data_IF_287837561947
#
_entry.id   IF_287837561947
#
_cell.length_a   1.000
_cell.length_b   1.000
_cell.length_c   1.000
_cell.angle_alpha   90.00
_cell.angle_beta   90.00
_cell.angle_gamma   90.00
#
_symmetry.space_group_name_H-M   'P 1'
#
loop_
_entity.id
_entity.type
_entity.pdbx_description
1 polymer ?
#
# COMPACT_ATOMS: atom_id res chain seq x y z
N UNK A 1 -32.01 24.99 5.72
CA UNK A 1 -30.60 24.94 4.52
C UNK A 1 -29.34 24.56 5.50
N UNK A 2 -28.75 23.09 4.94
CA UNK A 2 -27.48 23.14 5.61
C UNK A 2 -26.44 23.56 5.08
N UNK A 3 -25.93 24.61 5.98
CA UNK A 3 -24.98 25.37 5.95
C UNK A 3 -23.53 24.37 5.54
N UNK A 4 -23.12 24.12 3.95
CA UNK A 4 -22.00 24.00 3.77
C UNK A 4 -21.16 24.80 4.57
N UNK A 5 -20.33 24.05 5.50
CA UNK A 5 -19.23 24.41 5.59
C UNK A 5 -18.25 24.01 4.43
N UNK A 6 -17.87 25.33 3.62
CA UNK A 6 -16.30 25.98 3.10
C UNK A 6 -15.23 24.44 3.72
N UNK A 7 -15.01 23.70 3.37
CA UNK A 7 -13.74 23.18 3.99
C UNK A 7 -12.78 23.86 3.77
N UNK A 8 -11.56 24.58 4.59
CA UNK A 8 -10.63 25.60 4.64
C UNK A 8 -9.60 25.13 3.56
N UNK A 9 -9.01 26.24 3.08
CA UNK A 9 -8.48 26.44 1.42
C UNK A 9 -6.94 25.89 2.17
N UNK A 10 -6.68 25.85 3.03
CA UNK A 10 -5.18 25.35 3.47
C UNK A 10 -5.24 23.67 3.43
N UNK A 11 -6.43 23.37 4.05
CA UNK A 11 -6.42 21.82 3.28
C UNK A 11 -7.31 21.59 2.07
N UNK A 12 -7.37 22.22 0.99
CA UNK A 12 -7.55 21.66 -0.74
C UNK A 12 -6.39 21.31 -1.04
N UNK A 13 -5.36 21.06 -1.02
CA UNK A 13 -4.09 20.30 -1.32
C UNK A 13 -2.92 20.57 -0.61
N UNK A 14 -2.21 18.77 -0.66
CA UNK A 14 -0.76 19.03 -0.15
C UNK A 14 -0.19 20.04 0.29
N UNK A 15 0.18 20.35 -1.23
CA UNK A 15 0.81 21.76 -1.48
C UNK A 15 0.14 22.89 -0.78
N UNK A 16 -0.69 23.18 -0.57
CA UNK A 16 -1.40 24.08 0.28
C UNK A 16 -1.08 23.99 1.81
N UNK A 17 -1.66 22.30 1.87
CA UNK A 17 -1.40 22.00 3.66
C UNK A 17 0.08 22.07 4.04
N UNK A 18 1.01 21.83 3.08
CA UNK A 18 2.34 21.81 3.53
C UNK A 18 2.73 23.85 3.38
N UNK A 19 2.70 24.04 2.43
CA UNK A 19 2.91 25.97 2.56
C UNK A 19 1.92 26.44 3.82
N UNK A 20 1.01 25.93 4.30
CA UNK A 20 0.22 26.34 5.73
C UNK A 20 0.89 25.92 6.69
N UNK A 21 1.62 24.76 6.89
CA UNK A 21 2.42 24.39 7.96
C UNK A 21 3.69 25.42 7.67
N UNK A 22 4.37 25.39 6.84
CA UNK A 22 5.42 26.42 6.68
C UNK A 22 5.18 28.04 7.13
N UNK A 23 3.96 28.17 6.43
CA UNK A 23 3.40 29.63 7.68
C UNK A 23 3.48 30.06 9.10
N UNK A 24 2.75 28.76 9.29
CA UNK A 24 2.32 28.27 11.10
C UNK A 24 3.78 28.22 11.92
N UNK A 25 4.88 27.78 11.13
CA UNK A 25 6.38 27.22 11.68
C UNK A 25 7.06 29.66 11.57
N UNK A 26 6.51 29.80 10.46
CA UNK A 26 7.08 31.25 10.16
C UNK A 26 6.63 31.95 10.96
N UNK A 27 5.47 32.31 11.28
CA UNK A 27 4.95 33.13 12.36
C UNK A 27 5.26 33.00 13.42
N UNK A 28 5.47 31.99 14.02
CA UNK A 28 6.14 31.05 15.17
C UNK A 28 7.64 31.51 15.23
N UNK A 29 7.98 32.23 14.31
CA UNK A 29 9.22 33.14 14.26
C UNK A 29 10.76 31.74 13.97
N UNK A 30 9.94 30.50 13.47
CA UNK A 30 11.22 29.51 12.66
C UNK A 30 11.34 30.26 11.32
N UNK A 31 12.59 29.80 11.03
CA UNK A 31 13.47 30.05 9.96
C UNK A 31 12.91 29.03 8.97
N UNK A 32 12.25 28.51 7.51
CA UNK A 32 11.81 27.74 7.25
C UNK A 32 12.18 27.22 5.48
N UNK A 33 12.68 26.03 5.96
CA UNK A 33 13.37 25.40 4.29
C UNK A 33 12.36 24.89 4.16
N UNK A 34 12.02 24.34 2.86
CA UNK A 34 11.25 23.35 1.86
C UNK A 34 12.33 22.05 1.50
N UNK A 35 12.61 20.74 1.90
CA UNK A 35 13.30 19.79 1.99
C UNK A 35 13.60 19.77 0.46
N UNK A 36 14.68 19.26 -0.45
CA UNK A 36 15.18 19.07 -1.53
C UNK A 36 14.71 17.63 -2.33
N UNK A 37 14.44 17.75 -3.39
CA UNK A 37 13.48 16.78 -4.42
C UNK A 37 14.04 15.69 -3.94
N UNK A 38 13.72 14.25 -3.12
CA UNK A 38 14.06 13.09 -2.78
C UNK A 38 14.89 12.76 -1.64
N UNK A 39 14.30 13.84 -0.94
CA UNK A 39 14.58 13.72 0.91
C UNK A 39 13.41 12.59 1.38
N UNK A 40 14.45 11.94 1.60
CA UNK A 40 13.12 10.82 2.79
C UNK A 40 13.40 11.29 3.74
N UNK A 41 12.04 10.82 4.61
CA UNK A 41 12.05 11.02 5.76
C UNK A 41 10.94 12.43 6.45
N UNK A 42 11.23 13.46 5.40
CA UNK A 42 10.74 15.14 6.31
C UNK A 42 10.55 16.04 4.82
N UNK A 43 9.30 16.89 5.00
CA UNK A 43 9.55 17.66 3.79
C UNK A 43 9.95 18.88 4.50
N UNK A 44 9.71 19.37 6.03
CA UNK A 44 10.29 20.74 5.74
C UNK A 44 11.78 20.84 6.94
N UNK A 45 12.56 21.85 6.58
CA UNK A 45 13.38 21.91 7.89
C UNK A 45 13.62 22.99 8.71
N UNK A 46 13.20 23.05 9.97
CA UNK A 46 13.24 24.00 10.42
C UNK A 46 14.40 25.02 11.64
N UNK A 47 14.36 25.98 11.63
CA UNK A 47 15.51 26.72 12.41
C UNK A 47 15.18 28.01 13.41
N UNK A 48 15.28 27.70 14.37
CA UNK A 48 15.11 29.16 15.61
C UNK A 48 16.35 28.67 16.79
N UNK A 49 17.16 30.14 16.60
CA UNK A 49 18.31 29.65 17.63
C UNK A 49 18.94 28.11 17.63
N UNK A 50 19.39 28.10 18.84
CA UNK A 50 19.79 26.77 18.57
C UNK A 50 19.18 25.38 18.00
N UNK A 51 18.38 25.42 18.12
CA UNK A 51 16.97 24.83 17.73
C UNK A 51 16.93 24.37 15.91
N UNK A 52 17.53 23.17 15.34
CA UNK A 52 17.31 22.70 13.89
C UNK A 52 16.76 21.80 14.49
N UNK A 53 15.54 21.68 13.81
CA UNK A 53 14.57 20.39 13.59
C UNK A 53 13.55 20.65 11.94
N UNK A 54 13.34 19.08 11.96
CA UNK A 54 12.27 18.78 10.53
C UNK A 54 11.26 18.38 11.12
N UNK A 55 10.49 18.75 9.96
CA UNK A 55 8.87 18.37 9.83
C UNK A 55 8.79 17.75 9.21
N UNK A 56 7.62 16.32 9.42
CA UNK A 56 7.28 15.51 8.66
C UNK A 56 5.85 15.90 8.15
N UNK A 57 5.03 16.19 7.18
CA UNK A 57 3.68 16.85 6.51
C UNK A 57 2.96 15.87 6.40
N UNK A 58 1.88 15.49 6.97
CA UNK A 58 1.24 14.33 6.38
C UNK A 58 -0.36 14.74 6.01
N UNK A 59 -0.55 15.32 4.71
CA UNK A 59 -1.94 15.43 4.28
C UNK A 59 -2.64 14.03 4.13
N UNK A 60 -3.59 13.66 5.40
CA UNK A 60 -4.70 12.57 5.22
C UNK A 60 -5.97 12.86 4.80
N UNK A 61 -6.80 11.94 4.41
CA UNK A 61 -8.27 11.62 4.94
C UNK A 61 -8.88 11.23 5.81
N UNK A 62 -8.10 10.28 6.57
CA UNK A 62 -8.17 9.52 7.68
C UNK A 62 -7.07 9.93 8.72
N UNK A 63 -7.39 9.11 10.59
CA UNK A 63 -6.36 9.05 11.12
C UNK A 63 -4.69 8.93 10.75
N UNK A 64 -4.01 9.53 11.45
CA UNK A 64 -2.75 8.64 11.29
C UNK A 64 -2.43 7.80 12.08
N UNK A 65 -1.68 6.76 10.92
CA UNK A 65 -1.81 4.96 12.02
C UNK A 65 -0.61 4.68 12.57
N UNK A 66 -0.36 4.05 13.34
CA UNK A 66 0.93 3.40 14.17
C UNK A 66 1.98 3.32 12.74
N UNK A 67 1.99 2.44 11.86
CA UNK A 67 3.00 2.62 11.05
C UNK A 67 3.25 3.71 10.49
N UNK A 68 3.26 4.52 10.48
CA UNK A 68 3.63 6.03 9.73
C UNK A 68 4.52 6.67 10.73
N UNK A 69 4.03 6.54 11.60
CA UNK A 69 4.27 6.97 12.82
C UNK A 69 5.89 6.47 13.07
N UNK A 70 5.58 5.08 13.29
CA UNK A 70 6.66 4.23 13.03
C UNK A 70 7.91 4.41 12.56
N UNK A 71 7.57 4.89 11.40
CA UNK A 71 8.69 4.73 10.20
C UNK A 71 9.40 6.09 10.24
N UNK A 72 8.52 7.48 10.87
CA UNK A 72 9.01 8.64 11.45
C UNK A 72 10.11 8.54 12.59
N UNK A 73 9.54 8.06 13.66
CA UNK A 73 10.88 7.33 14.51
C UNK A 73 11.69 6.65 13.70
N UNK A 74 11.70 5.70 12.83
CA UNK A 74 13.00 4.94 12.49
C UNK A 74 13.64 5.91 11.77
N UNK A 75 13.54 6.73 11.03
CA UNK A 75 13.85 7.92 10.41
C UNK A 75 15.09 8.93 11.28
N UNK A 76 14.34 9.14 12.90
CA UNK A 76 14.97 9.58 13.49
C UNK A 76 16.02 9.07 13.95
N UNK A 77 15.81 7.85 14.19
CA UNK A 77 16.72 7.04 14.82
C UNK A 77 18.64 6.66 13.53
N UNK A 78 17.66 7.26 12.33
CA UNK A 78 19.09 6.90 11.36
C UNK A 78 19.98 8.04 11.38
N UNK A 79 21.19 7.65 10.94
CA UNK A 79 22.47 8.54 10.45
C UNK A 79 22.20 9.81 9.88
N UNK A 80 21.64 10.41 9.22
CA UNK A 80 20.73 10.94 8.40
C UNK A 80 19.83 12.53 9.08
N UNK A 81 19.61 11.61 10.20
CA UNK A 81 18.62 12.59 11.27
C UNK A 81 19.88 12.89 12.70
N UNK A 82 20.60 12.60 12.43
CA UNK A 82 22.18 12.94 13.51
C UNK A 82 21.65 14.96 13.94
N UNK A 83 21.94 15.49 12.82
CA UNK A 83 22.40 17.24 12.89
C UNK A 83 20.88 17.75 13.25
N UNK A 84 19.27 17.35 13.73
CA UNK A 84 18.33 17.60 14.11
C UNK A 84 18.18 17.27 15.51
N UNK A 85 17.74 18.23 16.42
CA UNK A 85 17.51 18.44 17.99
C UNK A 85 16.36 18.57 17.92
N UNK A 86 15.03 18.67 17.21
CA UNK A 86 13.79 18.27 17.13
C UNK A 86 13.02 17.88 16.08
N UNK A 87 11.92 17.43 16.38
CA UNK A 87 11.00 16.63 15.16
C UNK A 87 9.79 17.05 15.36
N UNK A 88 9.08 17.07 14.15
CA UNK A 88 7.55 17.82 14.14
C UNK A 88 6.93 16.70 13.22
N UNK A 89 5.76 15.97 13.46
CA UNK A 89 5.11 15.71 12.99
C UNK A 89 3.82 15.96 12.79
N UNK A 90 3.20 16.48 11.46
CA UNK A 90 1.81 17.70 11.84
C UNK A 90 0.97 17.22 10.49
N UNK A 91 -0.03 17.03 10.91
CA UNK A 91 -1.39 16.21 10.13
C UNK A 91 -2.40 16.89 9.93
N UNK A 92 -3.02 16.93 8.74
CA UNK A 92 -4.67 17.35 8.51
C UNK A 92 -5.49 16.73 9.88
N UNK A 93 -5.45 15.63 9.89
CA UNK A 93 -6.00 15.03 10.84
C UNK A 93 -5.29 14.32 12.29
N UNK A 94 -6.09 13.98 13.16
CA UNK A 94 -5.95 13.46 14.43
C UNK A 94 -4.84 11.88 14.16
N UNK A 95 -5.03 11.48 15.10
CA UNK A 95 -4.37 9.88 15.48
C UNK A 95 -4.66 8.76 15.68
N UNK A 96 -5.09 8.06 15.21
CA UNK A 96 -5.83 6.71 15.66
C UNK A 96 -5.12 6.12 17.07
N UNK A 97 -6.38 5.24 17.87
CA UNK A 97 -5.62 4.86 18.80
C UNK A 97 -4.38 4.06 19.31
N UNK A 98 -4.16 2.94 18.44
CA UNK A 98 -2.45 2.71 18.05
C UNK A 98 -1.76 3.89 17.99
N UNK A 99 -1.95 4.57 16.96
CA UNK A 99 -0.23 5.94 16.74
C UNK A 99 -0.60 6.54 17.98
N UNK A 100 -1.36 6.92 18.76
CA UNK A 100 -1.87 7.77 20.07
C UNK A 100 -1.05 6.87 21.10
N UNK A 101 -0.80 4.94 20.85
CA UNK A 101 -0.09 4.94 21.89
C UNK A 101 1.21 4.89 22.13
N UNK A 102 1.22 4.82 20.85
CA UNK A 102 2.78 5.05 20.47
C UNK A 102 3.36 6.38 20.64
N UNK A 103 2.67 7.22 20.56
CA UNK A 103 3.08 8.47 21.18
C UNK A 103 3.53 8.77 22.65
N UNK A 104 2.65 8.14 23.78
CA UNK A 104 2.58 8.24 24.75
C UNK A 104 3.14 7.29 25.41
N UNK A 105 4.55 6.11 24.65
CA UNK A 105 5.34 5.71 24.70
C UNK A 105 6.19 6.19 24.85
N UNK A 106 6.49 7.21 24.07
CA UNK A 106 7.64 8.11 24.28
C UNK A 106 8.49 8.59 25.68
N UNK A 107 7.39 8.41 26.55
CA UNK A 107 7.59 9.33 27.92
C UNK A 107 7.50 11.48 27.28
N UNK A 108 8.25 11.97 28.31
CA UNK A 108 8.49 12.97 28.70
C UNK A 108 9.69 13.99 28.37
N UNK A 109 10.86 12.83 28.07
CA UNK A 109 11.92 13.80 27.39
C UNK A 109 12.28 13.69 25.97
N UNK A 110 11.11 13.57 25.15
CA UNK A 110 11.31 13.33 23.41
C UNK A 110 10.74 14.40 22.86
N UNK A 111 12.10 14.30 22.03
CA UNK A 111 12.09 15.91 20.99
C UNK A 111 11.47 15.85 19.95
N UNK A 112 10.26 15.05 19.72
CA UNK A 112 8.94 14.31 18.98
C UNK A 112 8.05 15.16 19.38
N UNK A 113 7.32 15.90 18.30
CA UNK A 113 5.75 16.78 18.76
C UNK A 113 5.06 15.77 17.59
N UNK A 114 3.92 15.73 17.90
CA UNK A 114 2.95 15.59 17.24
C UNK A 114 1.81 16.47 16.82
N UNK A 115 1.27 17.16 16.23
CA UNK A 115 -0.21 17.91 16.05
C UNK A 115 -0.95 18.03 14.48
N UNK A 116 -2.07 18.24 15.14
CA UNK A 116 -3.09 18.67 14.16
C UNK A 116 -3.13 20.36 13.64
N UNK A 117 -2.78 20.52 12.32
CA UNK A 117 -2.62 21.50 11.77
C UNK A 117 -4.26 22.67 11.74
N UNK A 118 -4.12 23.76 12.44
CA UNK A 118 -5.34 24.30 12.63
C UNK A 118 -5.53 25.82 11.40
N UNK A 119 -6.26 26.50 11.34
CA UNK A 119 -6.27 27.76 10.09
C UNK A 119 -5.51 29.04 11.24
N UNK A 120 -5.39 28.64 12.22
CA UNK A 120 -4.40 29.92 13.27
C UNK A 120 -3.10 29.31 14.10
N UNK A 121 -3.22 27.50 14.00
CA UNK A 121 -2.38 27.47 15.16
C UNK A 121 -1.90 25.68 14.82
N UNK A 122 -1.83 25.18 15.80
CA UNK A 122 -1.01 23.71 15.65
C UNK A 122 -2.09 23.23 16.71
N UNK A 123 -3.05 22.18 16.67
CA UNK A 123 -3.13 21.60 18.19
C UNK A 123 -2.46 20.25 18.12
N UNK A 124 -1.31 20.57 19.24
CA UNK A 124 -0.48 19.72 19.78
C UNK A 124 -1.42 18.48 20.28
N UNK A 125 -0.64 17.52 20.58
CA UNK A 125 -1.42 16.17 21.17
C UNK A 125 -0.42 15.66 22.18
N UNK A 126 -1.41 15.66 23.09
CA UNK A 126 -0.62 15.57 24.67
C UNK A 126 0.09 14.45 24.72
N UNK A 127 1.04 14.14 25.42
CA UNK A 127 1.19 12.45 25.70
C UNK A 127 0.52 11.82 26.86
N UNK A 128 -0.68 11.60 25.95
CA UNK A 128 -1.91 10.96 26.77
C UNK A 128 -3.53 12.17 26.38
N UNK A 129 -4.38 10.71 25.84
CA UNK A 129 -5.98 10.69 26.12
C UNK A 129 -6.32 12.12 24.75
N UNK A 130 -6.99 11.71 23.44
CA UNK A 130 -7.63 10.59 23.23
C UNK A 130 -8.82 11.46 22.08
N UNK A 131 -8.67 11.18 20.77
CA UNK A 131 -9.79 11.01 19.77
C UNK A 131 -9.81 11.75 18.66
N UNK A 132 -9.87 11.99 17.38
CA UNK A 132 -11.10 11.85 16.48
C UNK A 132 -10.89 13.25 15.28
N UNK A 133 -10.44 12.61 14.28
CA UNK A 133 -11.60 12.64 12.63
C UNK A 133 -11.06 13.70 11.54
N UNK A 134 -10.55 13.19 10.64
CA UNK A 134 -10.96 13.25 8.97
C UNK A 134 -10.99 14.09 8.06
N UNK A 135 -10.12 13.84 7.23
CA UNK A 135 -10.04 15.09 5.55
C UNK A 135 -9.62 16.23 5.37
N UNK A 136 -9.47 17.04 4.29
CA UNK A 136 -8.72 15.92 3.09
C UNK A 136 -7.91 16.96 1.91
N UNK A 137 -6.85 16.72 0.93
CA UNK A 137 -6.11 18.38 0.21
C UNK A 137 -5.01 17.23 -0.99
N UNK A 138 -5.10 17.70 -1.95
CA UNK A 138 -4.78 17.16 -3.48
C UNK A 138 -2.69 17.60 -3.39
N UNK A 139 -2.03 17.06 -4.36
CA UNK A 139 -1.57 17.32 -6.24
C UNK A 139 -0.40 16.27 -6.38
N UNK A 140 -0.03 15.80 -7.55
CA UNK A 140 0.18 15.08 -8.23
C UNK A 140 1.64 14.80 -8.76
N UNK A 141 2.15 13.80 -9.34
CA UNK A 141 2.80 12.61 -9.33
C UNK A 141 4.06 12.10 -10.12
N UNK A 142 5.08 11.87 -9.13
CA UNK A 142 6.51 10.92 -9.70
C UNK A 142 5.24 9.40 -10.34
N UNK A 143 5.29 8.86 -11.33
CA UNK A 143 4.55 7.43 -12.41
C UNK A 143 4.46 6.73 -10.97
N UNK A 144 3.46 6.18 -10.59
CA UNK A 144 3.02 5.28 -9.47
C UNK A 144 2.71 3.72 -10.27
N UNK A 145 3.26 2.88 -10.02
CA UNK A 145 3.15 1.41 -10.67
C UNK A 145 1.78 0.99 -9.82
N UNK A 146 0.53 0.39 -10.32
CA UNK A 146 -0.59 -0.02 -10.12
C UNK A 146 -0.77 -1.39 -10.39
N UNK A 147 -1.27 -2.21 -9.33
CA UNK A 147 -1.33 -3.59 -9.14
C UNK A 147 -2.97 -3.73 -8.99
N UNK A 148 -3.41 -4.40 -9.76
CA UNK A 148 -5.17 -4.55 -9.30
C UNK A 148 -5.39 -6.06 -9.17
N UNK A 149 -6.13 -7.06 -8.29
CA UNK A 149 -5.97 -7.89 -7.70
C UNK A 149 -7.74 -8.37 -7.98
N UNK A 150 -7.58 -9.05 -9.07
CA UNK A 150 -9.39 -9.28 -8.79
C UNK A 150 -9.67 -10.65 -8.71
N UNK A 151 -10.96 -10.75 -8.39
CA UNK A 151 -11.67 -12.25 -8.03
C UNK A 151 -13.00 -12.27 -9.25
N UNK A 152 -13.62 -13.27 -9.47
CA UNK A 152 -15.39 -13.54 -9.82
C UNK A 152 -15.58 -14.46 -8.72
N UNK A 153 -15.31 -14.73 -7.78
CA UNK A 153 -15.72 -15.39 -7.16
C UNK A 153 -14.84 -15.33 -5.61
N UNK A 154 -15.95 -15.45 -4.50
CA UNK A 154 -15.26 -15.05 -2.93
C UNK A 154 -14.54 -16.82 -2.77
N UNK A 155 -13.52 -16.46 -2.09
CA UNK A 155 -12.65 -17.88 -1.30
C UNK A 155 -11.50 -18.42 -2.13
N UNK A 156 -11.43 -17.95 -3.04
CA UNK A 156 -9.98 -18.17 -4.23
C UNK A 156 -8.72 -17.30 -3.29
N UNK A 157 -8.87 -16.66 -2.62
CA UNK A 157 -8.00 -16.11 -2.02
C UNK A 157 -7.41 -14.27 -2.19
N UNK A 158 -8.53 -13.69 -3.27
CA UNK A 158 -8.10 -12.62 -3.39
C UNK A 158 -7.14 -11.91 -2.69
N UNK A 159 -8.18 -11.75 -1.33
CA UNK A 159 -7.76 -10.15 -0.32
C UNK A 159 -6.45 -10.80 0.62
N UNK A 160 -6.19 -12.13 0.48
CA UNK A 160 -4.60 -12.68 0.43
C UNK A 160 -3.31 -12.55 -0.23
N UNK A 161 -3.77 -13.10 -1.70
CA UNK A 161 -3.27 -12.18 -2.37
C UNK A 161 -2.19 -11.32 -2.51
N UNK A 162 -3.58 -9.72 -2.32
CA UNK A 162 -2.82 -8.47 -2.47
C UNK A 162 -2.69 -8.16 -1.46
N UNK A 163 -2.52 -8.85 -0.14
CA UNK A 163 -1.87 -8.44 1.14
C UNK A 163 -0.31 -9.37 0.84
N UNK A 164 -0.03 -10.40 0.70
CA UNK A 164 1.01 -11.15 0.50
C UNK A 164 1.83 -10.11 -1.11
N UNK A 165 1.24 -9.64 -1.87
CA UNK A 165 1.74 -9.01 -2.65
C UNK A 165 2.63 -7.70 -2.06
N UNK A 166 1.52 -7.24 -1.17
CA UNK A 166 2.45 -6.12 -0.46
C UNK A 166 3.28 -6.53 0.93
N UNK A 167 2.90 -7.25 1.48
CA UNK A 167 4.07 -7.62 1.99
C UNK A 167 5.56 -7.85 1.58
N UNK A 168 5.87 -8.90 0.21
CA UNK A 168 6.68 -9.31 -0.62
C UNK A 168 7.18 -7.39 -1.03
N UNK A 169 6.70 -6.88 -1.62
CA UNK A 169 7.30 -5.58 -1.66
C UNK A 169 7.54 -4.43 -1.01
N UNK A 170 7.14 -4.79 0.38
CA UNK A 170 7.42 -4.07 1.18
C UNK A 170 8.80 -4.64 1.67
N UNK A 171 9.25 -5.60 1.89
CA UNK A 171 10.37 -6.07 1.96
C UNK A 171 11.97 -6.11 1.56
N UNK A 172 11.24 -5.58 -0.30
CA UNK A 172 12.19 -4.96 -0.70
C UNK A 172 12.37 -3.49 -1.14
N UNK A 173 11.67 -2.65 0.05
CA UNK A 173 12.08 -1.62 0.09
C UNK A 173 11.17 -0.41 -0.36
N UNK A 174 9.98 -1.16 -0.62
CA UNK A 174 9.19 -0.37 -0.96
C UNK A 174 7.89 -0.03 -0.18
N UNK A 175 7.19 1.02 0.11
CA UNK A 175 6.26 1.92 0.56
C UNK A 175 4.69 1.37 -0.08
N UNK A 176 3.73 0.60 -0.10
CA UNK A 176 2.87 0.19 -0.24
C UNK A 176 1.50 1.06 -0.27
N UNK A 177 0.57 1.64 -0.92
CA UNK A 177 -0.67 1.34 -0.58
C UNK A 177 -1.72 0.51 -0.84
N UNK A 178 -1.71 0.02 -0.26
CA UNK A 178 -3.31 -1.01 -0.56
C UNK A 178 -4.37 -0.80 0.20
N UNK A 179 -5.24 -0.70 -1.32
CA UNK A 179 -6.80 -0.02 -1.65
C UNK A 179 -7.43 -1.85 -0.93
N UNK A 180 -8.59 -1.81 -0.43
CA UNK A 180 -9.61 -2.44 -0.22
C UNK A 180 -10.74 -1.84 -0.61
N UNK A 181 -10.79 -2.68 -2.16
CA UNK A 181 -12.34 -2.07 -2.77
C UNK A 181 -13.66 -2.69 -2.39
N UNK A 182 -13.07 -3.83 -1.86
CA UNK A 182 -14.30 -5.06 -1.94
C UNK A 182 -15.27 -4.41 -0.69
N UNK A 183 -16.40 -4.68 -0.63
CA UNK A 183 -17.44 -3.83 0.46
C UNK A 183 -17.36 -4.72 1.62
N UNK A 184 -16.98 -5.69 1.73
CA UNK A 184 -16.52 -7.15 2.69
C UNK A 184 -15.83 -6.54 3.88
N UNK A 185 -14.88 -5.88 3.27
CA UNK A 185 -13.40 -5.30 3.83
C UNK A 185 -12.49 -6.38 4.66
N UNK A 186 -12.71 -7.26 3.84
CA UNK A 186 -12.00 -8.66 4.23
C UNK A 186 -10.03 -8.28 4.42
N UNK A 187 -9.93 -7.11 4.01
CA UNK A 187 -8.27 -6.80 4.33
C UNK A 187 -8.12 -5.42 5.16
N UNK A 188 -9.15 -4.88 5.49
CA UNK A 188 -8.78 -4.11 6.58
C UNK A 188 -9.01 -5.20 8.20
N UNK A 189 -9.77 -6.38 7.87
CA UNK A 189 -10.25 -7.16 8.85
C UNK A 189 -8.37 -7.80 8.84
N UNK A 190 -7.63 -8.14 8.04
CA UNK A 190 -6.41 -8.89 8.00
C UNK A 190 -5.06 -8.17 8.46
N UNK A 191 -5.46 -6.67 8.29
CA UNK A 191 -4.35 -6.04 8.09
C UNK A 191 -4.55 -4.51 9.20
N UNK A 192 -6.12 -4.39 9.57
CA UNK A 192 -6.34 -3.23 10.12
C UNK A 192 -6.08 -1.77 9.51
N UNK A 193 -5.13 -1.05 10.05
CA UNK A 193 -4.58 0.51 9.48
C UNK A 193 -3.55 0.03 8.78
N UNK A 194 -3.32 -0.75 8.70
CA UNK A 194 -1.44 -1.07 7.92
C UNK A 194 -0.55 -1.79 8.86
N UNK A 195 0.70 -1.90 8.08
CA UNK A 195 1.81 -2.82 8.68
C UNK A 195 3.31 -2.12 8.70
N UNK A 196 4.04 -1.66 9.72
CA UNK A 196 5.18 -1.77 9.67
C UNK A 196 6.37 -2.65 9.17
N UNK A 197 7.19 -2.52 8.41
CA UNK A 197 8.26 -3.56 8.13
C UNK A 197 9.62 -3.09 8.62
N UNK A 198 9.76 -3.35 9.70
CA UNK A 198 11.32 -2.68 10.16
C UNK A 198 12.75 -3.67 9.11
N UNK A 199 13.29 -2.83 8.73
CA UNK A 199 14.62 -3.04 8.05
C UNK A 199 16.12 -3.00 8.32
N UNK A 200 16.68 -3.77 9.22
CA UNK A 200 18.07 -4.27 10.31
C UNK A 200 19.13 -3.24 9.28
N UNK A 201 19.15 -2.70 8.26
CA UNK A 201 19.73 -2.49 6.83
C UNK A 201 19.75 -0.43 6.79
N UNK A 202 18.28 0.00 7.59
CA UNK A 202 18.02 1.40 7.34
C UNK A 202 16.98 1.78 7.77
N UNK A 203 16.14 2.78 7.35
CA UNK A 203 14.63 2.82 7.76
C UNK A 203 13.46 1.93 7.03
N UNK A 204 12.66 1.61 7.70
CA UNK A 204 11.72 0.40 7.37
C UNK A 204 10.22 1.07 6.36
N UNK A 205 9.85 0.24 5.80
CA UNK A 205 9.48 0.16 4.96
C UNK A 205 7.61 0.23 5.44
N UNK A 206 6.00 0.65 4.75
CA UNK A 206 5.13 0.70 5.47
C UNK A 206 4.39 0.06 4.68
N UNK A 207 3.06 -0.58 4.68
CA UNK A 207 1.70 -1.03 4.16
C UNK A 207 0.52 -0.37 5.42
N UNK A 208 0.36 0.45 4.04
CA UNK A 208 -0.90 1.78 4.57
C UNK A 208 -1.94 1.12 3.65
N UNK A 209 -3.48 0.73 4.72
CA UNK A 209 -4.63 0.32 4.14
C UNK A 209 -5.85 1.40 3.71
N UNK A 210 -5.72 1.48 2.82
CA UNK A 210 -7.11 2.18 2.38
C UNK A 210 -8.38 1.84 2.01
N UNK A 211 -9.77 2.43 1.81
CA UNK A 211 -10.84 2.06 1.61
C UNK A 211 -11.30 2.86 0.73
N UNK A 212 -12.28 2.71 -0.23
CA UNK A 212 -12.95 4.12 -1.45
C UNK A 212 -13.01 5.39 -0.42
N UNK A 213 -13.51 5.20 0.75
CA UNK A 213 -13.72 6.98 1.43
C UNK A 213 -12.59 7.14 1.48
N UNK A 214 -11.32 6.75 2.09
CA UNK A 214 -10.03 6.84 3.00
C UNK A 214 -8.75 7.39 1.78
N UNK A 215 -9.40 6.84 0.56
CA UNK A 215 -8.27 6.39 -0.64
C UNK A 215 -8.27 8.19 -1.09
N UNK A 216 -7.44 8.56 -1.28
CA UNK A 216 -6.88 9.71 -2.18
C UNK A 216 -5.36 10.14 -2.93
N UNK A 217 -5.05 9.70 -3.84
CA UNK A 217 -3.85 10.02 -4.69
C UNK A 217 -3.01 10.54 -4.05
N UNK A 218 -3.40 12.03 -3.04
CA UNK A 218 -2.38 12.68 -2.94
C UNK A 218 -2.26 12.30 -1.53
N UNK A 219 -3.15 11.19 -0.79
CA UNK A 219 -2.14 11.00 1.09
C UNK A 219 -1.20 9.85 0.79
N UNK A 220 -0.72 9.12 -0.59
CA UNK A 220 0.29 8.38 -0.70
C UNK A 220 1.25 9.17 -1.76
N UNK A 221 1.59 10.26 -1.91
CA UNK A 221 2.61 11.04 -2.09
C UNK A 221 4.03 9.86 -2.59
N UNK A 222 4.58 9.69 -1.23
CA UNK A 222 5.89 9.23 -1.34
C UNK A 222 6.03 7.19 -1.98
N UNK A 223 4.90 7.09 -2.07
CA UNK A 223 4.38 5.53 -2.37
C UNK A 223 4.14 5.75 -3.93
N UNK A 224 5.36 4.97 -4.13
CA UNK A 224 5.68 4.32 -5.65
C UNK A 224 4.71 3.36 -6.16
N UNK A 225 4.31 2.32 -5.20
CA UNK A 225 3.34 0.70 -5.48
C UNK A 225 1.56 1.05 -4.86
N UNK A 226 1.03 1.01 -5.78
CA UNK A 226 -0.17 0.74 -5.43
C UNK A 226 -1.14 -0.43 -6.05
N UNK A 227 -1.77 -1.26 -4.84
CA UNK A 227 -2.08 -2.25 -5.04
C UNK A 227 -3.59 -3.01 -4.58
N UNK A 228 -4.58 -2.78 -5.29
CA UNK A 228 -6.42 -2.72 -5.26
C UNK A 228 -6.60 -4.16 -5.09
N UNK A 229 -7.20 -4.42 -4.12
CA UNK A 229 -8.00 -5.45 -3.52
C UNK A 229 -9.38 -4.85 -4.28
N UNK A 230 -9.60 -5.74 -5.64
CA UNK A 230 -10.87 -5.16 -6.25
C UNK A 230 -12.27 -5.97 -5.70
N UNK A 231 -13.02 -5.45 -6.13
CA UNK A 231 -14.09 -6.04 -5.79
C UNK A 231 -14.81 -7.18 -6.33
N UNK A 232 -15.22 -8.46 -6.20
CA UNK A 232 -15.59 -9.27 -7.25
C UNK A 232 -16.39 -9.05 -8.47
N UNK A 233 -17.64 -8.04 -8.34
CA UNK A 233 -18.04 -7.65 -9.74
C UNK A 233 -17.08 -6.14 -10.25
N UNK A 234 -17.12 -5.92 -11.06
CA UNK A 234 -16.39 -5.20 -12.32
C UNK A 234 -17.19 -3.72 -11.83
N UNK A 235 -18.18 -3.75 -11.93
CA UNK A 235 -19.15 -2.61 -11.52
C UNK A 235 -18.56 -1.43 -10.98
N UNK A 236 -18.44 -2.35 -9.50
CA UNK A 236 -18.29 -1.93 -7.92
C UNK A 236 -16.73 -1.21 -7.91
N UNK A 237 -15.65 -1.38 -8.95
CA UNK A 237 -14.69 -1.14 -8.25
C UNK A 237 -14.52 0.41 -9.81
N UNK A 238 -13.49 1.42 -8.81
CA UNK A 238 -13.76 2.64 -9.37
C UNK A 238 -12.88 2.47 -11.41
N UNK A 239 -13.70 2.91 -11.88
CA UNK A 239 -12.83 2.92 -12.96
C UNK A 239 -11.77 3.48 -13.74
N UNK A 240 -11.80 4.88 -12.96
CA UNK A 240 -10.31 5.57 -13.30
C UNK A 240 -9.21 4.87 -12.70
N UNK A 241 -9.51 4.10 -11.16
CA UNK A 241 -8.45 3.00 -11.20
C UNK A 241 -8.25 1.94 -11.90
N UNK A 242 -9.20 1.34 -12.57
CA UNK A 242 -8.78 0.07 -13.45
C UNK A 242 -8.61 0.74 -15.01
N UNK A 243 -8.72 2.03 -15.28
CA UNK A 243 -7.84 2.58 -16.46
C UNK A 243 -5.81 2.85 -15.76
N UNK A 244 -5.84 2.74 -14.88
CA UNK A 244 -4.29 2.93 -14.48
C UNK A 244 -3.57 1.65 -13.73
N UNK A 245 -4.45 0.51 -13.91
CA UNK A 245 -3.65 -0.75 -13.45
C UNK A 245 -2.55 -1.03 -14.87
N UNK A 246 -1.50 -0.48 -14.03
CA UNK A 246 0.02 -1.34 -15.13
C UNK A 246 -0.02 -3.17 -14.99
N UNK A 247 -0.90 -3.79 -13.77
CA UNK A 247 -0.80 -4.75 -13.63
C UNK A 247 -2.08 -5.83 -12.97
N UNK A 248 -2.52 -6.37 -13.79
CA UNK A 248 -4.08 -7.42 -13.00
C UNK A 248 -3.59 -8.69 -12.68
N UNK A 249 -3.98 -9.41 -11.62
CA UNK A 249 -3.55 -10.83 -11.15
C UNK A 249 -4.76 -11.27 -10.59
N UNK A 250 -5.20 -12.14 -11.58
CA UNK A 250 -6.32 -13.29 -11.28
C UNK A 250 -6.15 -14.42 -10.63
N UNK A 251 -6.41 -14.54 -9.52
CA UNK A 251 -6.15 -15.92 -8.88
C UNK A 251 -7.17 -16.48 -9.00
N UNK A 252 -7.27 -18.12 -9.17
CA UNK A 252 -8.03 -19.08 -9.58
C UNK A 252 -7.07 -20.41 -8.58
N UNK A 253 -8.65 -21.66 -8.62
CA UNK A 253 -8.02 -22.56 -7.65
C UNK A 253 -7.49 -23.87 -9.15
N UNK A 254 -7.03 -24.75 -8.76
CA UNK A 254 -6.53 -25.87 -9.50
C UNK A 254 -7.57 -27.21 -9.24
N UNK A 255 -8.54 -27.24 -9.36
CA UNK A 255 -9.52 -28.11 -9.16
C UNK A 255 -10.63 -28.05 -10.46
N UNK A 256 -11.36 -29.47 -10.75
CA UNK A 256 -12.03 -29.09 -11.87
C UNK A 256 -13.41 -28.08 -11.53
N UNK A 257 -14.52 -28.06 -10.16
CA UNK A 257 -15.15 -27.19 -10.14
C UNK A 257 -15.06 -25.65 -10.22
N UNK A 258 -13.73 -25.45 -10.30
CA UNK A 258 -13.14 -24.34 -10.27
C UNK A 258 -12.99 -24.27 -11.97
N UNK A 259 -12.19 -24.99 -12.65
CA UNK A 259 -11.77 -24.73 -14.36
C UNK A 259 -12.86 -24.54 -14.39
N UNK A 260 -14.42 -24.81 -14.56
CA UNK A 260 -15.63 -25.42 -15.53
C UNK A 260 -16.05 -24.11 -15.65
N UNK A 261 -16.44 -23.74 -13.88
CA UNK A 261 -17.14 -22.49 -13.62
C UNK A 261 -16.66 -21.41 -13.85
N UNK A 262 -15.16 -21.31 -13.07
CA UNK A 262 -14.67 -20.08 -12.86
C UNK A 262 -13.74 -19.67 -14.72
N UNK A 263 -13.56 -20.84 -15.50
CA UNK A 263 -12.96 -20.59 -17.22
C UNK A 263 -13.88 -19.58 -17.46
N UNK A 264 -14.95 -19.37 -17.96
CA UNK A 264 -16.26 -18.48 -18.64
C UNK A 264 -15.52 -17.03 -17.45
N UNK A 265 -15.91 -17.06 -16.22
CA UNK A 265 -16.42 -15.59 -15.48
C UNK A 265 -14.96 -14.91 -15.62
N UNK A 266 -13.91 -15.74 -15.30
CA UNK A 266 -12.53 -15.37 -16.11
C UNK A 266 -12.30 -14.54 -17.36
N UNK A 267 -12.68 -15.38 -18.24
CA UNK A 267 -12.83 -14.98 -19.18
C UNK A 267 -13.63 -13.39 -19.47
N UNK A 268 -14.68 -13.75 -19.05
CA UNK A 268 -15.57 -11.88 -19.05
C UNK A 268 -14.69 -10.86 -18.52
N UNK A 269 -13.88 -11.84 -17.40
CA UNK A 269 -13.78 -10.43 -17.02
C UNK A 269 -12.42 -10.01 -17.06
N UNK A 270 -11.26 -10.36 -18.03
CA UNK A 270 -10.20 -10.55 -18.75
C UNK A 270 -11.13 -9.23 -19.92
N UNK A 271 -12.12 -9.44 -20.58
CA UNK A 271 -12.56 -8.88 -21.34
C UNK A 271 -13.13 -7.57 -21.00
N UNK A 272 -14.36 -8.02 -19.59
CA UNK A 272 -14.38 -6.47 -18.92
C UNK A 272 -13.36 -5.39 -18.67
N UNK A 273 -12.30 -6.14 -17.79
CA UNK A 273 -10.94 -5.11 -17.43
C UNK A 273 -10.44 -4.29 -19.57
N UNK A 274 -10.32 -5.53 -20.24
CA UNK A 274 -9.84 -4.82 -21.53
C UNK A 274 -10.77 -4.11 -21.89
N UNK A 275 -12.35 -3.57 -21.91
CA UNK A 275 -13.04 -2.78 -22.08
C UNK A 275 -12.73 -1.35 -21.75
N UNK A 276 -12.01 -1.56 -20.28
CA UNK A 276 -11.53 -0.53 -19.88
C UNK A 276 -10.49 0.04 -19.86
N UNK A 277 -9.47 -1.03 -19.76
CA UNK A 277 -7.89 -0.86 -19.72
C UNK A 277 -7.18 -1.67 -20.54
N UNK A 278 -7.04 -1.26 -21.68
CA UNK A 278 -6.45 -1.59 -22.96
C UNK A 278 -4.58 -2.26 -22.83
N UNK A 279 -3.65 -1.50 -21.88
CA UNK A 279 -2.89 -1.44 -21.48
C UNK A 279 -1.75 -2.37 -21.08
N UNK A 280 -3.03 -2.50 -19.45
CA UNK A 280 -2.75 -3.60 -18.18
C UNK A 280 -2.19 -5.02 -18.37
N UNK A 281 -0.91 -5.35 -18.17
CA UNK A 281 -0.70 -6.69 -18.23
C UNK A 281 -1.48 -7.68 -17.46
N UNK A 282 -2.09 -8.85 -17.69
CA UNK A 282 -3.15 -9.64 -17.06
C UNK A 282 -2.40 -10.79 -16.77
N UNK A 283 -2.19 -11.59 -15.39
CA UNK A 283 -1.74 -12.48 -15.26
C UNK A 283 -2.94 -13.57 -14.29
N UNK A 284 -3.21 -14.62 -15.09
CA UNK A 284 -3.98 -15.46 -14.24
C UNK A 284 -2.76 -16.48 -13.75
N UNK A 285 -2.97 -16.59 -12.30
CA UNK A 285 -2.38 -17.60 -11.43
C UNK A 285 -3.05 -18.88 -10.82
N UNK A 286 -2.28 -19.94 -10.14
CA UNK A 286 -3.23 -20.92 -9.45
C UNK A 286 -2.52 -20.30 -7.82
N UNK A 287 -3.43 -19.92 -7.40
CA UNK A 287 -4.00 -19.93 -5.69
C UNK A 287 -4.12 -21.52 -5.03
N UNK A 288 -3.67 -21.65 -3.47
CA UNK A 288 -4.31 -22.31 -2.79
C UNK A 288 -4.28 -23.80 -3.38
N UNK A 289 -2.76 -23.70 -4.08
CA UNK A 289 -2.27 -24.92 -4.81
C UNK A 289 -2.06 -26.44 -3.75
N UNK A 290 -2.58 -27.53 -3.70
CA UNK A 290 -2.66 -28.48 -2.90
C UNK A 290 -1.95 -30.00 -3.95
N UNK A 291 -0.70 -30.16 -3.75
CA UNK A 291 -0.15 -31.08 -4.84
C UNK A 291 -1.10 -32.28 -5.01
N UNK A 292 -1.44 -32.45 -6.15
CA UNK A 292 -3.04 -33.37 -6.44
C UNK A 292 -2.56 -34.56 -6.86
N UNK A 293 -0.57 -35.08 -6.84
CA UNK A 293 0.35 -36.15 -7.15
C UNK A 293 0.57 -36.03 -9.03
N UNK A 294 1.41 -36.36 -9.09
CA UNK A 294 1.95 -36.20 -10.86
C UNK A 294 0.61 -36.63 -11.50
N UNK A 295 0.34 -37.97 -11.99
CA UNK A 295 -0.71 -38.25 -12.77
C UNK A 295 -1.96 -36.77 -12.61
N UNK A 296 -2.60 -36.71 -11.43
CA UNK A 296 -3.78 -35.88 -11.83
C UNK A 296 -3.35 -34.15 -12.04
N UNK A 297 -2.06 -33.96 -11.54
CA UNK A 297 -1.32 -32.80 -11.97
C UNK A 297 -1.43 -32.59 -13.34
N UNK A 298 -0.59 -33.39 -13.79
CA UNK A 298 -0.76 -33.62 -15.76
C UNK A 298 -1.90 -33.29 -16.30
N UNK A 299 -3.02 -33.84 -15.69
CA UNK A 299 -4.37 -33.81 -16.30
C UNK A 299 -5.18 -32.06 -16.13
N UNK A 300 -4.50 -31.87 -14.75
CA UNK A 300 -5.53 -30.11 -14.11
C UNK A 300 -4.85 -29.23 -15.01
N UNK A 301 -3.49 -29.43 -15.02
CA UNK A 301 -2.90 -28.45 -16.04
C UNK A 301 -2.97 -27.96 -17.47
N UNK A 302 -3.53 -29.18 -17.92
CA UNK A 302 -3.71 -29.44 -19.25
C UNK A 302 -5.07 -28.78 -19.60
N UNK A 303 -5.90 -28.79 -18.81
CA UNK A 303 -7.29 -27.99 -18.75
C UNK A 303 -7.20 -26.58 -18.38
N UNK A 304 -6.40 -26.19 -17.54
CA UNK A 304 -6.41 -25.25 -17.00
C UNK A 304 -5.88 -24.39 -17.96
N UNK A 305 -4.18 -24.34 -18.93
CA UNK A 305 -3.63 -24.28 -19.59
C UNK A 305 -5.14 -23.62 -21.02
N UNK A 306 -5.70 -25.02 -21.83
CA UNK A 306 -6.80 -25.15 -22.57
C UNK A 306 -7.71 -24.06 -21.95
N UNK A 307 -8.53 -24.00 -20.82
CA UNK A 307 -9.52 -23.00 -21.01
C UNK A 307 -9.42 -21.49 -21.42
N UNK A 308 -7.85 -21.31 -21.22
CA UNK A 308 -7.57 -19.71 -21.94
C UNK A 308 -6.44 -19.63 -22.79
N UNK A 309 -6.83 -20.49 -23.67
CA UNK A 309 -5.74 -20.92 -25.05
C UNK A 309 -5.74 -19.73 -25.77
N UNK A 310 -7.29 -19.27 -26.05
CA UNK A 310 -7.73 -18.61 -27.52
C UNK A 310 -7.30 -17.43 -26.52
N UNK A 311 -7.53 -16.57 -25.06
CA UNK A 311 -7.29 -15.37 -24.80
C UNK A 311 -5.31 -15.06 -24.92
N UNK A 312 -4.62 -16.12 -24.47
CA UNK A 312 -2.96 -16.09 -24.42
C UNK A 312 -2.97 -15.78 -26.11
N UNK A 313 -3.83 -16.89 -27.14
CA UNK A 313 -2.99 -16.57 -28.70
C UNK A 313 -3.87 -14.52 -28.94
N UNK A 314 -4.56 -14.16 -28.51
CA UNK A 314 -5.40 -13.00 -28.93
C UNK A 314 -4.81 -11.79 -28.58
N UNK A 315 -4.71 -11.75 -27.00
CA UNK A 315 -4.24 -10.72 -26.10
C UNK A 315 -2.45 -10.78 -25.81
N UNK A 316 -1.83 -10.62 -26.45
CA UNK A 316 -0.74 -10.25 -26.14
C UNK A 316 -0.02 -9.85 -24.73
N UNK A 317 -0.91 -9.05 -24.16
CA UNK A 317 -0.63 -8.57 -22.73
C UNK A 317 -1.20 -9.67 -21.56
N UNK A 318 -1.93 -10.60 -21.93
CA UNK A 318 -2.18 -11.96 -21.02
C UNK A 318 -1.41 -13.02 -21.25
N UNK A 319 -1.05 -13.81 -19.69
CA UNK A 319 -0.56 -14.32 -19.29
C UNK A 319 -0.66 -15.41 -18.49
N UNK A 320 -1.35 -16.74 -19.19
CA UNK A 320 -1.38 -17.51 -18.19
C UNK A 320 -0.38 -18.55 -17.77
N UNK A 321 -0.17 -18.04 -16.43
CA UNK A 321 1.30 -18.42 -15.71
C UNK A 321 0.91 -20.03 -15.29
N UNK A 322 2.22 -20.89 -16.06
CA UNK A 322 2.29 -22.30 -15.87
C UNK A 322 2.11 -22.61 -14.25
N UNK A 323 1.64 -23.52 -13.96
CA UNK A 323 1.29 -23.96 -12.54
C UNK A 323 2.49 -24.68 -12.09
N UNK A 324 3.43 -24.97 -12.99
CA UNK A 324 4.90 -25.86 -12.25
C UNK A 324 5.73 -24.65 -12.46
N UNK A 325 5.63 -23.37 -12.93
CA UNK A 325 6.33 -22.29 -13.14
C UNK A 325 5.73 -21.68 -11.56
N UNK A 326 5.05 -21.02 -11.28
CA UNK A 326 4.15 -20.57 -10.61
C UNK A 326 2.92 -21.03 -10.17
N UNK A 327 3.23 -20.87 -8.83
CA UNK A 327 2.05 -21.53 -8.16
C UNK A 327 1.67 -21.16 -6.33
N UNK A 328 1.15 -20.30 -5.84
CA UNK A 328 0.96 -19.86 -4.56
C UNK A 328 0.10 -21.23 -3.72
N UNK A 329 1.32 -21.21 -2.76
CA UNK A 329 0.63 -23.33 -1.91
C UNK A 329 -0.38 -22.80 -0.88
N UNK A 330 -0.77 -23.90 -0.51
CA UNK A 330 -1.90 -23.94 0.36
C UNK A 330 -1.46 -23.61 1.47
N UNK A 331 -1.39 -22.45 2.47
CA UNK A 331 -1.00 -22.79 3.92
C UNK A 331 -1.99 -22.44 5.13
N UNK A 332 -1.96 -23.42 6.25
CA UNK A 332 -2.91 -23.11 7.22
C UNK A 332 -3.33 -22.18 8.26
N UNK A 333 -1.42 -21.13 8.46
CA UNK A 333 -1.26 -20.50 8.78
C UNK A 333 -1.18 -19.22 8.20
N UNK A 334 -0.94 -18.88 7.18
CA UNK A 334 -0.68 -17.59 6.53
C UNK A 334 0.92 -17.31 6.60
N UNK A 335 1.63 -18.67 6.76
CA UNK A 335 2.97 -18.51 7.06
C UNK A 335 4.15 -18.07 5.71
N UNK A 336 3.38 -17.01 5.25
CA UNK A 336 4.27 -16.50 3.85
C UNK A 336 4.49 -14.75 3.79
N UNK A 337 4.10 -14.44 5.03
CA UNK A 337 4.65 -13.14 5.25
C UNK A 337 4.04 -12.65 6.93
N UNK A 338 5.12 -11.99 7.82
CA UNK A 338 4.56 -11.48 9.09
C UNK A 338 5.43 -12.43 10.31
N UNK A 339 5.76 -13.98 9.92
CA UNK A 339 6.59 -14.40 10.79
C UNK A 339 7.78 -14.22 10.68
N UNK A 340 8.44 -13.63 10.13
CA UNK A 340 9.91 -12.92 10.26
C UNK A 340 9.89 -11.79 10.77
N UNK A 341 8.88 -10.69 11.26
CA UNK A 341 8.90 -9.95 11.83
C UNK A 341 8.73 -10.13 13.52
N UNK A 342 8.43 -11.44 13.86
CA UNK A 342 8.75 -12.13 15.13
C UNK A 342 9.85 -13.22 15.48
N UNK A 343 10.65 -13.40 14.21
CA UNK A 343 11.72 -14.21 14.03
C UNK A 343 12.96 -13.79 13.87
N UNK A 344 14.54 -13.45 14.16
CA UNK A 344 15.00 -13.03 14.15
C UNK A 344 15.54 -12.79 12.79
N UNK A 345 15.76 -11.14 12.74
CA UNK A 345 16.09 -10.78 11.23
C UNK A 345 17.44 -10.91 10.65
N UNK A 346 18.26 -11.78 11.28
CA UNK A 346 19.50 -12.10 10.41
C UNK A 346 19.14 -13.69 9.94
N UNK A 347 18.33 -14.04 10.22
CA UNK A 347 18.17 -15.37 9.47
C UNK A 347 16.33 -15.77 9.41
N UNK A 348 15.37 -15.09 8.72
CA UNK A 348 13.85 -15.18 8.54
C UNK A 348 13.84 -16.62 8.28
N UNK A 349 12.80 -17.11 8.59
CA UNK A 349 12.52 -18.25 7.93
C UNK A 349 11.22 -18.41 6.81
N UNK A 350 10.98 -16.89 6.48
CA UNK A 350 10.21 -16.61 5.40
C UNK A 350 10.01 -17.26 4.00
N UNK A 351 9.22 -18.79 4.31
CA UNK A 351 8.57 -19.02 2.83
C UNK A 351 7.50 -17.81 2.32
N UNK A 352 8.51 -17.13 1.70
CA UNK A 352 7.47 -16.05 0.79
C UNK A 352 6.99 -17.28 -0.30
N UNK A 353 5.48 -16.95 -0.03
CA UNK A 353 4.85 -17.76 -1.69
C UNK A 353 5.48 -17.54 -2.55
N UNK A 354 6.52 -16.41 -2.92
CA UNK A 354 6.81 -16.13 -3.98
C UNK A 354 8.65 -16.29 -3.57
N UNK A 355 9.32 -17.29 -4.01
CA UNK A 355 10.94 -17.37 -4.07
C UNK A 355 11.34 -15.64 -5.08
N UNK A 356 12.38 -15.66 -4.54
CA UNK A 356 12.73 -14.59 -5.23
C UNK A 356 13.83 -15.02 -6.54
N UNK A 357 13.09 -15.52 -7.36
CA UNK A 357 13.38 -16.09 -8.46
C UNK A 357 12.77 -15.38 -9.93
N UNK A 358 12.74 -13.90 -9.74
CA UNK A 358 11.91 -12.74 -11.55
C UNK A 358 13.00 -13.12 -11.98
N UNK A 359 11.63 -14.57 -13.05
CA UNK A 359 12.31 -14.17 -14.43
C UNK A 359 12.53 -13.67 -15.63
N UNK A 360 13.45 -12.86 -16.08
CA UNK A 360 13.78 -12.13 -16.85
C UNK A 360 11.72 -12.18 -18.03
N UNK A 361 11.08 -11.10 -18.43
CA UNK A 361 9.89 -11.68 -19.10
C UNK A 361 10.10 -11.90 -20.23
N UNK A 362 9.45 -13.16 -20.97
CA UNK A 362 9.92 -13.81 -22.04
C UNK A 362 9.44 -13.26 -23.09
N UNK A 363 9.41 -11.75 -23.21
CA UNK A 363 9.02 -10.47 -24.26
C UNK A 363 10.47 -10.17 -24.70
N UNK A 364 11.74 -10.45 -24.22
CA UNK A 364 13.08 -10.08 -24.86
C UNK A 364 14.10 -11.58 -25.20
N UNK A 365 13.58 -12.42 -25.82
CA UNK A 365 13.99 -13.29 -26.43
C UNK A 365 13.49 -13.02 -27.49
N UNK A 366 14.49 -12.06 -28.34
CA UNK A 366 15.09 -12.09 -29.47
C UNK A 366 16.39 -12.57 -29.92
N UNK A 367 15.98 -13.62 -31.05
CA UNK A 367 16.71 -14.20 -31.50
C UNK A 367 18.38 -14.05 -31.57
N UNK A 368 19.22 -14.92 -30.64
CA UNK A 368 20.45 -15.05 -31.30
C UNK A 368 21.07 -15.92 -30.08
#
# INVERSE_FOLDING_TARGET
>A
MPSSIKEAEFIADFVHFEQHVAKLFTHNNWQVETAKTNQPGYDLTIKKNQSLGVVQVKWLKSNVTAPQLLKFVDFLASPEAKPFNCAYFITTKGFSGPACAVIRSWGENVRIYCGVAQENGIEWIPSGVGGGGGGSSVTPPTDKIYFGVFTCKGGVGKTTVAAHLAGALALQGFDIALLDLDPEQNLHKLLWDGVYVPNPGGVGNTIEVFNKDTWDENSVQNCQIVICDCSPALERNDRELIKRLNYCIIPTTLNPLGMNKHGKVIQSTVQEIRSINQTANLFILVNNFRDPGVKRFKILKQNFLDVYQDISQTDKKFDCIDPEEVCIRFSDLLYYWGIHLLEDPQNPRSELAFKLVGGIPRWNLGNN
#
